data_IF_062444770212
#
_entry.id   IF_062444770212
#
_cell.length_a   1.000
_cell.length_b   1.000
_cell.length_c   1.000
_cell.angle_alpha   90.00
_cell.angle_beta   90.00
_cell.angle_gamma   90.00
#
_symmetry.space_group_name_H-M   'P 1'
#
loop_
_entity.id
_entity.type
_entity.pdbx_description
1 polymer ?
#
# COMPACT_ATOMS: atom_id res chain seq x y z
N UNK A 1 39.47 -19.99 -34.79
CA UNK A 1 38.95 -20.53 -33.85
C UNK A 1 39.19 -20.41 -32.56
N UNK A 2 38.59 -19.82 -31.48
CA UNK A 2 38.06 -19.73 -30.30
C UNK A 2 37.16 -18.90 -29.40
N UNK A 3 36.33 -19.27 -29.61
CA UNK A 3 34.79 -17.97 -29.11
C UNK A 3 35.16 -18.09 -27.35
N UNK A 4 35.06 -16.77 -27.08
CA UNK A 4 34.74 -16.42 -25.36
C UNK A 4 33.47 -15.66 -25.06
N UNK A 5 32.31 -15.86 -25.03
CA UNK A 5 31.17 -15.19 -24.71
C UNK A 5 30.51 -15.24 -23.69
N UNK A 6 31.10 -13.78 -23.20
CA UNK A 6 30.56 -12.63 -22.24
C UNK A 6 28.80 -12.66 -22.92
N UNK A 7 28.41 -13.32 -22.09
CA UNK A 7 26.99 -13.33 -22.14
C UNK A 7 27.02 -12.02 -21.10
N UNK A 8 26.38 -11.07 -21.53
CA UNK A 8 25.90 -10.00 -20.89
C UNK A 8 24.79 -9.99 -19.71
N UNK A 9 24.37 -9.19 -18.79
CA UNK A 9 22.83 -9.59 -17.64
C UNK A 9 21.58 -8.83 -19.14
N UNK A 10 22.51 -8.40 -19.57
CA UNK A 10 21.16 -7.69 -20.72
C UNK A 10 20.76 -8.72 -21.51
N UNK A 11 21.46 -9.29 -22.25
CA UNK A 11 20.70 -10.27 -22.80
C UNK A 11 20.27 -11.09 -22.54
N UNK A 12 20.32 -11.64 -20.74
CA UNK A 12 19.36 -13.06 -20.39
C UNK A 12 18.22 -12.31 -20.01
N UNK A 13 18.06 -10.65 -19.35
CA UNK A 13 17.11 -10.33 -19.40
C UNK A 13 16.46 -9.45 -20.36
N UNK A 14 16.99 -9.21 -21.45
CA UNK A 14 15.86 -9.13 -23.00
C UNK A 14 15.36 -10.43 -23.42
N UNK A 15 16.12 -11.74 -23.13
CA UNK A 15 15.53 -13.42 -23.29
C UNK A 15 14.53 -13.41 -22.90
N UNK A 16 14.37 -12.94 -21.55
CA UNK A 16 13.39 -13.29 -20.13
C UNK A 16 12.10 -12.12 -20.67
N UNK A 17 12.21 -10.80 -20.94
CA UNK A 17 11.05 -10.10 -21.37
C UNK A 17 10.40 -10.80 -22.75
N UNK A 18 11.31 -10.92 -23.41
CA UNK A 18 10.79 -11.96 -25.00
C UNK A 18 9.60 -12.69 -24.75
N UNK A 19 10.61 -14.04 -23.64
CA UNK A 19 9.67 -15.16 -23.38
C UNK A 19 8.39 -15.06 -22.80
N UNK A 20 8.28 -13.59 -22.35
CA UNK A 20 7.11 -13.31 -21.06
C UNK A 20 6.25 -12.29 -21.97
N UNK A 21 6.41 -11.88 -23.13
CA UNK A 21 5.93 -11.22 -23.76
C UNK A 21 5.35 -9.90 -23.39
N UNK A 22 6.77 -9.65 -22.49
CA UNK A 22 6.33 -7.95 -21.87
C UNK A 22 7.59 -6.87 -22.39
N UNK A 23 6.39 -5.67 -22.73
CA UNK A 23 7.30 -4.77 -23.17
C UNK A 23 8.80 -4.51 -22.51
N UNK A 24 9.78 -4.54 -23.23
CA UNK A 24 11.52 -4.39 -22.39
C UNK A 24 11.53 -3.07 -21.54
N UNK A 25 10.70 -2.04 -22.04
CA UNK A 25 10.56 -0.59 -21.58
C UNK A 25 9.91 -0.96 -19.74
N UNK A 26 9.26 -1.76 -19.46
CA UNK A 26 8.78 -2.34 -18.05
C UNK A 26 10.17 -2.84 -17.10
N UNK A 27 10.30 -3.26 -17.61
CA UNK A 27 11.70 -3.86 -17.61
C UNK A 27 13.21 -3.15 -17.09
N UNK A 28 12.92 -1.87 -17.54
CA UNK A 28 14.23 -0.57 -17.31
C UNK A 28 15.61 -0.70 -18.63
N UNK A 29 15.11 -1.89 -19.64
CA UNK A 29 16.08 -1.86 -20.74
C UNK A 29 15.97 -1.01 -21.78
N UNK A 30 15.15 0.24 -21.60
CA UNK A 30 15.55 1.31 -22.29
C UNK A 30 16.76 2.52 -22.42
N UNK A 31 17.64 2.53 -23.13
CA UNK A 31 18.42 3.43 -23.11
C UNK A 31 17.99 4.73 -22.07
N UNK A 32 18.27 5.50 -21.42
CA UNK A 32 18.06 6.51 -20.59
C UNK A 32 18.06 8.07 -21.76
N UNK A 33 16.70 8.85 -21.79
CA UNK A 33 16.68 9.70 -22.35
C UNK A 33 17.07 10.90 -21.39
N UNK A 34 18.38 11.63 -21.42
CA UNK A 34 17.61 13.05 -20.04
C UNK A 34 16.84 14.02 -20.03
N UNK A 35 16.26 13.61 -18.45
CA UNK A 35 14.79 14.50 -18.07
C UNK A 35 15.27 15.42 -18.03
N UNK A 36 14.71 16.63 -19.01
CA UNK A 36 14.94 17.98 -19.24
C UNK A 36 14.55 19.17 -17.76
N UNK A 37 15.06 20.25 -17.88
CA UNK A 37 14.94 21.06 -16.90
C UNK A 37 13.32 21.72 -17.14
N UNK A 38 13.16 22.00 -15.76
CA UNK A 38 11.54 22.50 -16.22
C UNK A 38 12.04 24.53 -16.08
N UNK A 39 10.99 24.67 -17.21
CA UNK A 39 10.67 25.83 -17.55
C UNK A 39 9.43 26.16 -18.27
N UNK A 40 8.47 27.02 -17.70
CA UNK A 40 8.17 28.01 -17.56
C UNK A 40 6.20 27.25 -18.16
N UNK A 41 5.21 27.12 -17.72
CA UNK A 41 4.15 27.28 -18.24
C UNK A 41 3.36 28.55 -17.09
N UNK A 42 3.08 29.74 -17.51
CA UNK A 42 2.17 30.82 -16.47
C UNK A 42 1.17 31.13 -17.30
N UNK A 43 -0.17 30.55 -16.65
CA UNK A 43 -1.32 31.01 -16.70
C UNK A 43 -1.99 30.37 -15.12
N UNK A 44 -2.14 30.77 -14.12
CA UNK A 44 -3.04 30.71 -13.44
C UNK A 44 -2.70 31.49 -11.98
N UNK A 45 -1.82 32.80 -12.00
CA UNK A 45 -1.13 33.36 -11.34
C UNK A 45 -1.80 33.59 -9.67
N UNK A 46 -2.92 34.37 -9.97
CA UNK A 46 -3.86 34.97 -8.60
C UNK A 46 -4.25 33.88 -8.12
N UNK A 47 -5.46 33.23 -8.57
CA UNK A 47 -6.26 32.60 -7.56
C UNK A 47 -5.40 31.03 -7.00
N UNK A 48 -4.36 30.42 -7.71
CA UNK A 48 -3.59 29.80 -7.35
C UNK A 48 -2.65 30.15 -5.92
N UNK A 49 -1.92 31.53 -6.37
CA UNK A 49 -1.21 32.05 -5.10
C UNK A 49 -2.20 32.46 -3.72
N UNK A 50 -2.96 32.70 -3.91
CA UNK A 50 -4.06 32.86 -2.88
C UNK A 50 -4.57 31.71 -2.30
N UNK A 51 -4.77 30.54 -2.94
CA UNK A 51 -5.39 29.14 -2.43
C UNK A 51 -3.76 28.85 -1.75
N UNK A 52 -2.49 29.37 -1.91
CA UNK A 52 -1.18 29.19 -1.67
C UNK A 52 -1.19 29.90 -0.40
N UNK A 53 -1.57 30.84 -0.56
CA UNK A 53 -1.31 31.47 0.97
C UNK A 53 -2.36 31.43 2.07
N UNK A 54 -3.75 30.49 1.46
CA UNK A 54 -4.57 30.10 2.42
C UNK A 54 -4.00 28.44 2.72
N UNK A 55 -3.53 27.76 1.94
CA UNK A 55 -2.90 26.74 1.95
C UNK A 55 -1.82 26.80 2.86
N UNK A 56 -0.77 27.95 2.73
CA UNK A 56 0.15 27.90 3.51
C UNK A 56 0.25 28.58 5.00
N UNK A 57 -1.06 29.04 5.18
CA UNK A 57 -1.91 29.88 6.45
C UNK A 57 -2.68 28.87 7.10
N UNK A 58 -3.10 27.32 6.37
CA UNK A 58 -3.74 26.10 6.80
C UNK A 58 -2.32 25.38 7.15
N UNK A 59 -1.36 25.44 6.65
CA UNK A 59 0.11 24.39 7.13
C UNK A 59 0.27 25.26 8.08
N UNK A 60 0.61 26.15 8.17
CA UNK A 60 1.05 27.24 9.78
C UNK A 60 0.48 26.47 10.86
N UNK A 61 -1.21 26.05 10.42
CA UNK A 61 -1.53 25.62 11.64
C UNK A 61 -1.13 24.17 12.37
N UNK A 62 -0.52 23.36 11.61
CA UNK A 62 -0.49 22.23 11.64
C UNK A 62 1.37 21.21 11.93
N UNK A 63 2.01 22.81 11.65
CA UNK A 63 3.53 22.45 11.78
C UNK A 63 3.52 22.56 13.58
N UNK A 64 2.62 22.96 14.21
CA UNK A 64 2.61 23.36 15.81
C UNK A 64 1.79 22.83 16.29
N UNK A 65 1.65 21.49 16.82
CA UNK A 65 0.74 21.30 18.05
C UNK A 65 1.17 21.40 18.84
N UNK A 66 0.88 22.15 20.31
CA UNK A 66 -0.68 22.06 20.86
C UNK A 66 -0.52 23.39 21.64
N UNK A 67 -1.77 23.63 22.45
CA UNK A 67 -3.02 22.99 22.66
C UNK A 67 -4.20 24.21 22.38
N UNK A 68 -5.38 23.73 22.62
CA UNK A 68 -6.34 25.10 22.41
C UNK A 68 -5.83 26.13 23.30
N UNK A 69 -6.19 27.47 22.83
CA UNK A 69 -5.83 28.95 24.26
C UNK A 69 -4.60 28.88 24.61
N UNK A 70 -3.55 29.29 23.75
CA UNK A 70 -2.24 30.15 25.00
C UNK A 70 -0.91 29.61 25.39
N UNK A 71 0.08 29.50 24.70
CA UNK A 71 1.37 29.43 25.05
C UNK A 71 1.87 29.16 24.10
N UNK A 72 3.54 30.47 24.04
CA UNK A 72 4.04 30.73 23.15
C UNK A 72 4.71 29.99 22.00
N UNK A 73 4.91 29.72 21.07
CA UNK A 73 5.46 29.39 19.74
C UNK A 73 6.63 28.71 20.13
N UNK A 74 7.73 27.40 19.93
CA UNK A 74 8.68 27.55 19.41
C UNK A 74 9.18 27.40 18.08
N UNK A 75 9.78 28.11 17.66
CA UNK A 75 9.96 28.39 16.10
C UNK A 75 10.83 26.88 15.72
N UNK A 76 10.00 26.08 14.69
CA UNK A 76 10.78 25.20 13.74
C UNK A 76 11.99 25.81 12.68
N UNK A 77 13.28 26.08 12.78
CA UNK A 77 13.98 26.78 12.05
C UNK A 77 14.26 25.44 10.98
N UNK A 78 14.70 25.46 9.72
CA UNK A 78 14.67 24.06 9.42
C UNK A 78 15.74 23.38 10.05
N UNK A 79 16.03 22.40 10.49
CA UNK A 79 16.85 21.49 10.98
C UNK A 79 18.16 21.21 10.19
N UNK A 80 18.85 21.96 10.33
CA UNK A 80 20.17 22.21 9.84
C UNK A 80 20.06 21.05 9.40
N UNK A 81 20.98 21.16 7.49
CA UNK A 81 21.84 20.38 7.03
C UNK A 81 22.39 19.46 7.98
N UNK A 82 22.06 18.45 7.97
CA UNK A 82 22.34 17.33 8.54
C UNK A 82 24.12 17.05 7.92
N UNK A 83 25.58 17.28 8.33
CA UNK A 83 26.30 17.07 8.27
C UNK A 83 25.98 15.40 8.13
N UNK A 84 26.26 14.73 6.73
CA UNK A 84 26.68 13.80 6.43
C UNK A 84 27.87 13.04 7.22
N UNK A 85 27.40 11.90 7.95
CA UNK A 85 28.41 11.74 9.19
C UNK A 85 29.78 11.39 8.20
N UNK A 86 30.39 11.61 9.09
CA UNK A 86 31.70 10.99 8.53
C UNK A 86 32.13 9.44 8.65
N UNK A 87 30.97 8.65 9.28
CA UNK A 87 31.31 7.42 9.10
C UNK A 87 29.27 6.63 9.09
N UNK A 88 29.04 5.91 8.91
CA UNK A 88 27.43 5.56 8.80
C UNK A 88 28.01 4.19 9.66
N UNK A 89 27.53 4.33 11.21
CA UNK A 89 27.06 2.99 11.38
C UNK A 89 25.80 2.43 11.78
N UNK A 90 25.82 1.55 12.64
CA UNK A 90 24.23 0.34 13.14
C UNK A 90 23.57 1.58 13.88
N UNK A 91 23.83 1.95 14.47
CA UNK A 91 22.88 3.44 15.15
C UNK A 91 22.37 4.12 14.01
N UNK A 92 22.75 4.62 12.51
CA UNK A 92 22.06 5.17 11.18
C UNK A 92 21.39 3.95 10.81
N UNK A 93 21.53 3.19 10.99
CA UNK A 93 20.45 1.52 10.26
C UNK A 93 19.42 1.81 11.03
N UNK A 94 19.57 1.57 12.64
CA UNK A 94 18.56 1.50 13.82
C UNK A 94 17.99 3.09 13.67
N UNK A 95 17.89 4.02 13.55
CA UNK A 95 17.42 5.64 13.45
C UNK A 95 16.60 5.35 12.11
N UNK A 96 16.82 4.84 10.70
CA UNK A 96 16.45 4.78 9.38
C UNK A 96 15.28 3.62 9.68
N UNK A 97 15.47 2.72 10.60
CA UNK A 97 14.18 1.50 10.48
C UNK A 97 13.35 1.83 11.57
N UNK A 98 13.57 3.17 12.52
CA UNK A 98 12.49 3.18 13.52
C UNK A 98 11.43 4.29 13.06
N UNK A 99 12.50 5.58 12.14
CA UNK A 99 11.17 6.08 10.77
C UNK A 99 10.79 5.63 10.29
N UNK A 100 10.94 4.56 9.47
CA UNK A 100 10.17 3.91 8.39
C UNK A 100 8.99 3.06 9.44
N UNK A 101 8.98 2.41 10.33
CA UNK A 101 8.33 1.99 11.25
C UNK A 101 7.30 3.34 11.46
N UNK A 102 7.33 4.19 12.16
CA UNK A 102 6.74 5.62 12.20
C UNK A 102 6.03 5.90 11.23
N UNK A 103 6.60 6.07 9.87
CA UNK A 103 5.87 6.21 8.46
C UNK A 103 4.87 5.05 8.55
N UNK A 104 4.95 3.79 9.09
CA UNK A 104 4.11 2.93 8.68
C UNK A 104 2.97 3.07 9.22
N UNK A 105 3.61 3.39 10.61
CA UNK A 105 2.48 3.75 11.63
C UNK A 105 1.25 4.61 11.34
N UNK A 106 1.80 5.86 10.46
CA UNK A 106 1.11 7.21 9.87
C UNK A 106 0.06 6.41 8.97
N UNK A 107 0.71 5.52 8.59
CA UNK A 107 -0.15 4.76 7.37
C UNK A 107 -1.65 4.24 7.33
N UNK A 108 -0.91 3.56 8.77
CA UNK A 108 -2.31 2.97 9.21
C UNK A 108 -3.00 3.31 10.14
N UNK A 109 -2.96 4.51 10.42
CA UNK A 109 -3.82 5.76 11.21
C UNK A 109 -4.74 6.37 10.55
N UNK A 110 -3.88 7.15 9.11
CA UNK A 110 -4.25 8.31 8.65
C UNK A 110 -4.47 7.83 7.50
N UNK A 111 -3.98 7.04 6.74
CA UNK A 111 -3.66 6.66 5.49
C UNK A 111 -2.64 7.18 4.61
N UNK A 112 -2.08 6.76 3.65
CA UNK A 112 -0.91 6.93 3.28
C UNK A 112 -0.68 8.79 2.81
N UNK A 113 -1.37 9.06 2.23
CA UNK A 113 -1.19 10.46 2.23
C UNK A 113 -1.14 11.45 2.87
N UNK A 114 -1.13 11.19 4.48
CA UNK A 114 -1.02 11.89 5.48
C UNK A 114 1.06 11.68 5.72
N UNK A 115 1.92 10.66 5.41
CA UNK A 115 2.85 10.87 5.45
C UNK A 115 3.78 10.33 4.29
N UNK A 116 3.35 10.51 2.86
CA UNK A 116 3.97 9.91 1.59
C UNK A 116 5.27 11.00 1.46
N UNK A 117 5.02 12.68 1.58
CA UNK A 117 5.53 13.62 1.20
C UNK A 117 6.98 13.72 2.01
N UNK A 118 6.33 13.41 3.70
CA UNK A 118 8.08 13.38 4.50
C UNK A 118 8.70 12.01 3.81
N UNK A 119 8.08 11.13 3.62
CA UNK A 119 8.62 9.21 3.59
C UNK A 119 9.57 9.50 2.47
N UNK A 120 9.04 9.96 1.30
CA UNK A 120 9.75 10.51 0.24
C UNK A 120 10.79 11.17 0.29
N UNK A 121 10.72 11.99 0.78
CA UNK A 121 11.87 13.28 1.39
C UNK A 121 13.05 12.35 2.28
N UNK A 122 12.28 11.81 3.18
CA UNK A 122 13.23 10.64 4.10
C UNK A 122 14.21 9.78 3.19
N UNK A 123 13.53 9.14 2.18
CA UNK A 123 14.13 8.43 1.41
C UNK A 123 15.60 8.82 0.89
N UNK A 124 15.01 10.08 -0.38
CA UNK A 124 15.96 10.34 -1.06
C UNK A 124 17.41 11.01 -0.02
N UNK A 125 17.18 11.13 1.67
CA UNK A 125 18.08 11.48 2.25
C UNK A 125 18.59 10.04 2.51
N UNK A 126 17.95 9.07 3.19
CA UNK A 126 18.59 8.11 3.27
C UNK A 126 19.51 7.30 2.65
N UNK A 127 19.29 7.52 1.20
CA UNK A 127 20.26 6.75 0.21
C UNK A 127 21.49 7.53 -0.18
N UNK A 128 21.77 9.20 0.12
CA UNK A 128 22.87 9.20 0.26
C UNK A 128 23.87 9.33 1.70
N UNK A 129 23.61 8.38 2.73
CA UNK A 129 24.10 7.55 3.65
C UNK A 129 25.36 6.53 2.72
N UNK A 130 24.64 5.88 1.50
CA UNK A 130 25.48 4.82 0.67
C UNK A 130 27.13 5.76 0.02
N UNK A 131 27.19 6.63 0.73
CA UNK A 131 28.17 7.46 -0.11
C UNK A 131 29.15 7.74 1.34
N UNK A 132 28.77 7.34 2.46
CA UNK A 132 29.63 7.49 3.23
C UNK A 132 30.69 6.10 3.53
N UNK A 133 31.36 6.10 4.04
CA UNK A 133 32.29 5.12 4.44
C UNK A 133 31.25 4.16 5.57
N UNK A 134 31.34 3.09 5.71
CA UNK A 134 30.70 2.17 6.36
C UNK A 134 31.20 0.83 6.77
N UNK A 135 31.21 -0.15 7.24
CA UNK A 135 31.22 -1.72 7.05
C UNK A 135 30.85 -2.31 6.43
N UNK A 136 31.27 -3.87 5.51
CA UNK A 136 30.16 -4.06 4.61
C UNK A 136 28.88 -4.73 5.60
N UNK A 137 28.91 -5.14 6.42
CA UNK A 137 27.41 -5.74 7.71
C UNK A 137 27.05 -4.60 7.87
N UNK A 138 27.14 -3.38 7.76
CA UNK A 138 26.69 -2.46 8.31
C UNK A 138 25.94 -1.64 6.69
N UNK A 139 26.25 -1.64 5.54
CA UNK A 139 26.09 -1.70 4.40
C UNK A 139 24.97 -2.27 3.97
N UNK A 140 25.13 -3.92 4.36
CA UNK A 140 24.07 -4.69 3.85
C UNK A 140 22.72 -4.45 4.85
N UNK A 141 22.79 -3.92 6.03
CA UNK A 141 21.69 -3.87 6.86
C UNK A 141 21.14 -2.50 6.37
N UNK A 142 21.84 -1.50 5.99
CA UNK A 142 21.66 -0.15 5.05
C UNK A 142 20.70 -0.22 4.08
N UNK A 143 20.85 -1.10 2.97
CA UNK A 143 20.35 -1.73 2.28
C UNK A 143 18.80 -2.43 2.74
N UNK A 144 18.86 -2.96 3.06
CA UNK A 144 17.59 -3.60 3.56
C UNK A 144 16.30 -2.47 4.60
N UNK A 145 17.08 -1.96 5.13
CA UNK A 145 16.39 -0.68 5.90
C UNK A 145 15.93 0.24 4.65
N UNK A 146 16.77 0.33 3.43
CA UNK A 146 16.16 1.22 2.29
C UNK A 146 15.56 0.86 1.53
N UNK A 147 15.57 -0.17 1.51
CA UNK A 147 14.42 -1.59 0.66
C UNK A 147 12.32 -1.42 1.38
N UNK A 148 12.75 -1.14 2.68
CA UNK A 148 11.63 -1.40 3.57
C UNK A 148 11.01 0.26 3.36
N UNK A 149 11.96 1.35 3.93
CA UNK A 149 11.70 2.74 2.96
C UNK A 149 10.98 2.82 2.30
N UNK A 150 11.18 2.23 1.01
CA UNK A 150 10.84 2.46 -0.53
C UNK A 150 9.78 1.86 -0.60
N UNK A 151 9.50 0.93 -0.25
CA UNK A 151 8.77 -0.32 -0.04
C UNK A 151 6.91 0.40 0.62
N UNK A 152 7.54 1.35 1.74
CA UNK A 152 6.58 2.37 2.61
C UNK A 152 5.80 3.32 1.69
N UNK A 153 7.33 3.91 0.88
CA UNK A 153 6.66 5.50 0.03
C UNK A 153 6.31 4.86 -1.30
N UNK A 154 6.51 3.58 -1.68
CA UNK A 154 5.52 2.98 -2.76
C UNK A 154 3.96 2.70 -2.83
N UNK A 155 4.04 2.41 -1.29
CA UNK A 155 2.94 1.89 -0.75
C UNK A 155 1.91 3.39 -0.49
N UNK A 156 2.55 4.22 0.27
CA UNK A 156 1.62 5.48 0.66
C UNK A 156 1.52 6.19 -0.86
N UNK A 157 2.35 5.68 -2.22
CA UNK A 157 2.15 6.97 -3.23
C UNK A 157 1.12 5.79 -3.99
N UNK A 158 0.69 4.63 -3.55
CA UNK A 158 -0.35 3.73 -4.13
C UNK A 158 -1.75 4.10 -3.38
N UNK A 159 -1.44 4.56 -2.08
CA UNK A 159 -2.77 4.65 -1.48
C UNK A 159 -3.23 6.21 -1.42
N UNK A 160 -2.70 7.43 -2.37
CA UNK A 160 -2.33 8.10 -2.75
C UNK A 160 -3.28 8.21 -4.49
N UNK A 161 -2.79 7.50 -5.22
CA UNK A 161 -3.17 6.83 -6.54
C UNK A 161 -2.46 7.45 -7.18
N UNK A 162 -0.91 7.62 -6.72
CA UNK A 162 0.58 8.22 -7.91
C UNK A 162 1.00 6.37 -7.77
N UNK A 163 0.38 6.26 -9.29
CA UNK A 163 0.95 4.81 -9.52
C UNK A 163 2.06 4.79 -9.83
N UNK A 164 2.94 5.51 -10.52
CA UNK A 164 4.09 5.23 -11.00
C UNK A 164 4.87 5.55 -10.40
N UNK A 165 4.93 6.35 -9.03
CA UNK A 165 5.47 6.95 -7.96
C UNK A 165 5.57 6.07 -7.79
N UNK A 166 3.98 4.65 -7.18
CA UNK A 166 4.65 3.67 -6.11
C UNK A 166 5.48 2.39 -7.27
N UNK A 167 5.23 2.28 -8.44
CA UNK A 167 5.68 1.55 -9.11
C UNK A 167 7.52 1.52 -9.47
N UNK A 168 7.33 3.02 -9.38
CA UNK A 168 9.13 3.72 -8.90
C UNK A 168 10.12 2.79 -7.56
N UNK A 169 9.21 3.37 -6.78
CA UNK A 169 9.62 2.86 -5.09
C UNK A 169 9.94 1.77 -4.96
N UNK A 170 8.65 0.56 -5.92
CA UNK A 170 9.06 -0.69 -5.72
C UNK A 170 10.01 -1.20 -6.52
N UNK A 171 10.53 -0.53 -7.36
CA UNK A 171 11.50 -0.96 -8.10
C UNK A 171 12.94 -0.93 -7.36
N UNK A 172 12.90 0.72 -7.11
CA UNK A 172 14.34 0.67 -5.74
C UNK A 172 14.21 0.06 -4.30
N UNK A 173 12.85 -0.85 -3.71
CA UNK A 173 13.00 -1.33 -2.92
C UNK A 173 13.17 -2.61 -3.38
N UNK A 174 13.02 -3.35 -4.63
CA UNK A 174 13.29 -4.85 -4.96
C UNK A 174 14.96 -4.75 -5.01
N UNK A 175 15.53 -3.41 -5.94
CA UNK A 175 17.11 -3.65 -6.12
C UNK A 175 17.64 -3.21 -4.70
N UNK A 176 17.42 -2.22 -3.66
CA UNK A 176 18.11 -2.78 -2.61
C UNK A 176 17.87 -4.19 -1.60
N UNK A 177 16.77 -4.75 -1.96
CA UNK A 177 16.40 -5.98 -1.02
C UNK A 177 17.33 -7.19 -1.78
N UNK A 178 17.88 -7.05 -2.68
CA UNK A 178 18.59 -7.74 -3.84
C UNK A 178 20.33 -7.62 -3.57
N UNK A 179 20.07 -6.15 -2.90
CA UNK A 179 21.79 -5.93 -2.49
C UNK A 179 22.05 -6.40 -1.19
N UNK A 180 20.82 -6.25 -0.29
CA UNK A 180 20.62 -6.42 0.90
C UNK A 180 21.15 -8.30 1.30
N UNK A 181 20.67 -8.82 0.17
CA UNK A 181 20.46 -10.68 0.61
C UNK A 181 19.49 -11.14 1.21
N UNK A 182 18.23 -10.26 0.84
CA UNK A 182 16.92 -10.00 1.82
C UNK A 182 15.88 -10.80 1.09
N UNK A 183 15.63 -12.03 0.94
CA UNK A 183 14.39 -12.94 -0.18
C UNK A 183 13.07 -12.71 0.55
N UNK A 184 13.14 -12.46 1.89
CA UNK A 184 11.74 -12.03 2.98
C UNK A 184 11.23 -10.86 2.03
N UNK A 185 12.03 -9.78 2.18
CA UNK A 185 11.56 -8.41 2.05
C UNK A 185 11.15 -8.06 0.08
N UNK A 186 12.29 -8.92 -0.86
CA UNK A 186 12.26 -9.69 -1.36
C UNK A 186 10.19 -9.50 -2.34
N UNK A 187 10.30 -10.88 -1.61
CA UNK A 187 9.03 -11.15 -1.69
C UNK A 187 7.49 -10.62 -1.42
N UNK A 188 8.15 -9.59 -0.42
CA UNK A 188 7.00 -9.09 0.16
C UNK A 188 6.84 -7.72 -1.10
N UNK A 189 7.87 -6.91 -1.87
CA UNK A 189 7.80 -6.06 -2.65
C UNK A 189 7.04 -6.45 -3.68
N UNK A 190 7.38 -7.62 -4.09
CA UNK A 190 6.65 -8.43 -5.03
C UNK A 190 5.03 -8.45 -5.24
N UNK A 191 4.62 -8.55 -4.19
CA UNK A 191 3.39 -8.53 -3.52
C UNK A 191 2.92 -7.50 -3.37
N UNK A 192 3.21 -6.67 -3.31
CA UNK A 192 2.90 -5.20 -3.14
C UNK A 192 2.74 -4.21 -4.17
N UNK A 193 3.57 -4.84 -5.30
CA UNK A 193 3.43 -4.56 -6.80
C UNK A 193 2.10 -5.17 -7.13
N UNK A 194 1.83 -6.39 -6.89
CA UNK A 194 1.00 -7.41 -7.65
C UNK A 194 -0.28 -6.69 -6.93
N UNK A 195 -0.62 -6.10 -5.98
CA UNK A 195 -1.99 -5.77 -5.86
C UNK A 195 -1.69 -4.34 -6.48
N UNK A 196 -0.92 -3.72 -7.18
CA UNK A 196 -1.43 -2.29 -8.09
C UNK A 196 -2.22 -2.79 -9.17
N UNK A 197 -1.59 -4.26 -9.66
CA UNK A 197 -2.65 -4.44 -10.92
C UNK A 197 -4.02 -5.32 -10.69
N UNK A 198 -4.11 -5.46 -9.41
CA UNK A 198 -5.32 -6.83 -8.61
C UNK A 198 -6.54 -5.77 -8.32
N UNK A 199 -5.78 -4.19 -7.66
CA UNK A 199 -6.92 -2.56 -7.61
C UNK A 199 -7.15 -2.48 -8.57
N UNK A 200 -6.26 -2.16 -10.11
CA UNK A 200 -6.69 -2.24 -11.29
C UNK A 200 -8.04 -2.61 -11.64
N UNK A 201 -7.88 -3.72 -11.26
CA UNK A 201 -8.88 -5.19 -12.23
C UNK A 201 -8.17 -6.07 -13.08
N UNK A 202 -6.83 -6.16 -12.79
CA UNK A 202 -6.13 -7.21 -14.20
C UNK A 202 -5.22 -8.42 -12.82
N UNK A 203 -6.46 -9.00 -12.52
CA UNK A 203 -5.67 -9.82 -11.49
C UNK A 203 -4.94 -10.85 -12.29
N UNK A 204 -4.59 -11.37 -13.48
CA UNK A 204 -3.74 -11.81 -14.43
C UNK A 204 -2.43 -11.17 -14.17
N UNK A 205 -2.21 -10.10 -14.27
CA UNK A 205 -0.73 -9.95 -13.84
C UNK A 205 -0.29 -9.42 -12.46
N UNK A 206 -1.52 -9.11 -11.77
CA UNK A 206 -1.32 -9.50 -10.30
C UNK A 206 -0.85 -10.67 -9.67
N UNK A 207 -1.23 -11.99 -10.18
CA UNK A 207 -1.24 -13.50 -9.97
C UNK A 207 0.44 -13.63 -10.60
N UNK A 208 1.08 -12.86 -11.42
CA UNK A 208 1.90 -13.68 -12.19
C UNK A 208 3.16 -12.89 -11.47
N UNK A 209 3.02 -11.85 -10.55
CA UNK A 209 3.89 -11.18 -9.72
C UNK A 209 4.18 -11.67 -8.11
N UNK A 210 2.62 -12.46 -7.44
CA UNK A 210 2.49 -13.15 -6.61
C UNK A 210 2.66 -14.56 -7.05
N UNK A 211 2.78 -15.48 -8.02
CA UNK A 211 3.83 -16.56 -8.11
C UNK A 211 5.40 -16.18 -8.37
N UNK A 212 5.89 -15.30 -8.49
CA UNK A 212 7.04 -14.56 -9.00
C UNK A 212 7.84 -14.73 -7.33
N UNK A 213 6.94 -13.79 -6.27
CA UNK A 213 7.06 -13.70 -5.17
C UNK A 213 7.50 -15.02 -4.20
N UNK A 214 7.51 -16.43 -5.04
CA UNK A 214 7.03 -17.83 -4.62
C UNK A 214 8.47 -18.32 -4.50
N UNK A 215 9.35 -17.56 -5.55
CA UNK A 215 10.80 -18.26 -5.37
C UNK A 215 11.79 -17.34 -4.25
N UNK A 216 11.67 -16.08 -4.05
CA UNK A 216 12.43 -15.30 -3.26
C UNK A 216 11.45 -15.92 -1.61
N UNK A 217 10.70 -16.18 -1.56
CA UNK A 217 9.70 -16.87 -0.19
C UNK A 217 10.30 -18.33 0.07
N UNK A 218 10.47 -18.86 -0.92
CA UNK A 218 10.93 -20.49 -0.49
C UNK A 218 12.41 -20.45 -0.30
N UNK A 219 13.54 -19.43 -0.39
CA UNK A 219 14.20 -19.18 -0.10
C UNK A 219 14.86 -18.42 1.75
N UNK A 220 13.93 -17.54 1.72
CA UNK A 220 13.50 -16.99 3.52
C UNK A 220 13.02 -17.90 4.06
N UNK A 221 12.90 -19.10 3.25
CA UNK A 221 12.38 -20.26 4.60
C UNK A 221 10.81 -20.85 4.76
N UNK A 222 10.08 -20.21 4.19
CA UNK A 222 8.63 -20.21 4.27
C UNK A 222 7.93 -20.29 6.00
N UNK A 223 7.50 -18.54 5.83
CA UNK A 223 7.28 -18.26 7.29
C UNK A 223 6.08 -17.06 6.60
N UNK A 224 5.87 -16.04 7.10
CA UNK A 224 5.21 -15.43 7.14
C UNK A 224 4.46 -14.53 6.03
N UNK A 225 6.05 -14.58 5.09
CA UNK A 225 5.45 -14.47 3.48
C UNK A 225 5.06 -15.55 3.20
N UNK A 226 4.89 -16.45 3.38
CA UNK A 226 3.61 -17.39 2.31
C UNK A 226 2.23 -17.13 3.02
N UNK A 227 2.40 -16.79 3.83
CA UNK A 227 0.88 -16.46 4.41
C UNK A 227 0.65 -15.08 3.44
N UNK A 228 1.32 -14.09 3.49
CA UNK A 228 1.02 -12.82 3.08
C UNK A 228 0.49 -13.34 0.96
N UNK A 229 1.20 -14.06 0.41
CA UNK A 229 1.70 -14.35 -1.11
C UNK A 229 0.24 -15.48 -1.20
N UNK A 230 -0.16 -16.32 -0.34
CA UNK A 230 -1.57 -17.22 -0.30
C UNK A 230 -2.78 -16.41 -0.35
N UNK A 231 -2.59 -15.35 0.40
CA UNK A 231 -3.67 -14.01 0.88
C UNK A 231 -3.89 -13.52 -0.62
N UNK A 232 -2.61 -13.42 -1.44
CA UNK A 232 -3.09 -12.02 -2.41
C UNK A 232 -3.47 -13.31 -3.71
N UNK A 233 -3.35 -14.17 -3.57
CA UNK A 233 -3.23 -15.33 -4.74
C UNK A 233 -4.51 -15.90 -4.64
N UNK A 234 -5.01 -16.07 -3.41
CA UNK A 234 -6.74 -16.46 -3.40
C UNK A 234 -7.52 -14.69 -3.71
N UNK A 235 -7.22 -13.68 -3.53
CA UNK A 235 -7.90 -12.77 -4.12
C UNK A 235 -7.87 -12.85 -5.23
N UNK A 236 -6.36 -12.53 -6.13
CA UNK A 236 -6.51 -12.94 -7.67
C UNK A 236 -7.47 -13.94 -8.12
N UNK A 237 -7.26 -15.10 -7.62
CA UNK A 237 -8.14 -16.22 -8.05
C UNK A 237 -9.55 -16.05 -7.90
N UNK A 238 -9.79 -15.41 -6.90
CA UNK A 238 -11.25 -15.43 -6.56
C UNK A 238 -12.03 -13.84 -7.26
N UNK A 239 -10.92 -12.84 -7.87
CA UNK A 239 -11.28 -12.06 -8.74
C UNK A 239 -11.43 -12.41 -10.26
N UNK A 240 -10.73 -13.59 -10.39
CA UNK A 240 -11.38 -14.24 -11.97
C UNK A 240 -12.54 -15.40 -11.74
N UNK A 241 -12.96 -15.66 -10.51
CA UNK A 241 -14.31 -16.82 -10.03
C UNK A 241 -13.39 -18.22 -10.22
N UNK A 242 -12.19 -18.21 -9.76
CA UNK A 242 -11.92 -19.84 -9.63
C UNK A 242 -12.10 -20.22 -8.36
N UNK A 243 -13.52 -19.80 -7.62
CA UNK A 243 -13.73 -20.22 -6.59
C UNK A 243 -12.88 -21.88 -6.01
N UNK A 244 -12.92 -22.74 -6.02
CA UNK A 244 -11.67 -24.18 -5.35
C UNK A 244 -10.62 -23.48 -5.26
N UNK A 245 -9.89 -22.89 -6.42
CA UNK A 245 -8.15 -22.37 -6.19
C UNK A 245 -8.20 -21.65 -5.23
N UNK A 246 -9.26 -20.18 -5.36
CA UNK A 246 -9.31 -19.50 -3.97
C UNK A 246 -9.69 -20.06 -2.31
N UNK A 247 -10.37 -20.35 -2.42
CA UNK A 247 -10.89 -21.52 -1.11
C UNK A 247 -9.24 -22.18 -0.67
N UNK A 248 -8.78 -23.34 -1.46
CA UNK A 248 -7.42 -24.12 -1.64
C UNK A 248 -6.62 -23.31 -0.57
N UNK A 249 -5.77 -21.78 -1.30
CA UNK A 249 -5.46 -20.96 -1.09
C UNK A 249 -5.64 -19.79 0.66
N UNK A 250 -7.36 -19.87 0.65
CA UNK A 250 -7.75 -19.19 1.63
C UNK A 250 -7.08 -20.28 2.90
N UNK A 251 -7.47 -21.76 2.74
CA UNK A 251 -7.20 -22.75 3.71
C UNK A 251 -5.60 -22.62 4.15
N UNK A 252 -4.64 -22.72 3.22
CA UNK A 252 -3.42 -22.77 3.01
C UNK A 252 -3.04 -20.91 3.78
N UNK A 253 -3.46 -20.33 3.91
CA UNK A 253 -3.31 -18.85 4.57
C UNK A 253 -3.30 -19.14 5.76
N UNK A 254 -4.42 -19.97 6.54
CA UNK A 254 -5.15 -20.05 7.27
C UNK A 254 -4.35 -21.17 8.21
N UNK A 255 -3.62 -22.46 7.35
CA UNK A 255 -2.97 -22.96 8.02
C UNK A 255 -1.41 -22.88 8.41
N UNK A 256 -1.03 -21.76 7.33
CA UNK A 256 -0.09 -21.09 7.92
C UNK A 256 0.43 -20.17 8.95
N UNK A 257 -0.89 -19.38 8.81
CA UNK A 257 -1.15 -18.44 10.30
C UNK A 257 -1.13 -19.09 11.35
N UNK A 258 -2.07 -20.34 11.49
CA UNK A 258 -2.07 -21.08 12.52
C UNK A 258 -0.35 -21.35 13.48
N UNK A 259 0.27 -21.66 12.28
CA UNK A 259 1.92 -21.94 12.96
C UNK A 259 2.32 -21.11 12.95
N UNK A 260 2.45 -19.45 13.94
CA UNK A 260 3.14 -18.33 14.17
C UNK A 260 2.60 -18.11 15.68
N UNK A 261 3.67 -18.17 16.33
CA UNK A 261 3.41 -17.99 17.63
C UNK A 261 4.05 -15.89 17.23
N UNK A 262 2.96 -15.74 18.82
CA UNK A 262 2.81 -13.94 18.26
C UNK A 262 4.23 -13.16 18.71
N UNK A 263 5.12 -13.90 18.56
CA UNK A 263 6.67 -13.02 19.05
C UNK A 263 7.52 -13.66 18.13
N UNK A 264 7.09 -14.37 16.95
CA UNK A 264 7.75 -14.36 16.02
C UNK A 264 7.66 -13.48 14.61
N UNK A 265 6.49 -12.58 14.30
CA UNK A 265 5.93 -12.06 13.12
C UNK A 265 7.01 -10.96 13.19
N UNK A 266 7.75 -10.72 11.58
CA UNK A 266 8.41 -9.51 11.48
C UNK A 266 6.99 -8.35 11.07
N UNK A 267 7.66 -7.14 11.78
CA UNK A 267 7.05 -5.83 11.89
C UNK A 267 6.41 -5.65 10.79
N UNK A 268 6.88 -5.99 9.60
CA UNK A 268 5.87 -5.19 8.40
C UNK A 268 4.73 -5.90 7.93
N UNK A 269 4.58 -7.42 8.98
CA UNK A 269 3.23 -8.64 9.05
C UNK A 269 2.46 -7.61 10.10
N UNK A 270 2.69 -6.65 10.53
CA UNK A 270 1.94 -6.47 12.23
C UNK A 270 0.29 -5.85 11.54
N UNK A 271 -0.11 -5.72 10.60
CA UNK A 271 -1.27 -5.06 9.63
C UNK A 271 -2.06 -6.44 9.45
N UNK A 272 -1.65 -7.88 9.12
CA UNK A 272 -2.01 -8.84 9.27
C UNK A 272 -2.26 -10.08 10.14
N UNK A 273 -1.49 -9.42 11.81
CA UNK A 273 -1.84 -10.03 12.62
C UNK A 273 -3.53 -9.91 13.29
N UNK A 274 -4.17 -8.29 13.59
CA UNK A 274 -4.96 -7.46 14.15
C UNK A 274 -6.51 -8.23 13.15
N UNK A 275 -6.70 -9.27 13.11
CA UNK A 275 -8.22 -9.59 12.12
C UNK A 275 -7.27 -9.77 10.99
N UNK A 276 -6.44 -9.68 10.10
CA UNK A 276 -6.20 -10.15 9.11
C UNK A 276 -6.06 -11.09 8.55
N UNK A 277 -6.49 -12.40 9.10
CA UNK A 277 -6.76 -13.94 8.72
C UNK A 277 -8.24 -13.24 8.02
N UNK A 278 -9.07 -12.79 8.99
CA UNK A 278 -10.83 -12.99 8.58
C UNK A 278 -10.66 -11.27 7.42
N UNK A 279 -10.22 -10.67 7.55
CA UNK A 279 -9.77 -9.70 6.87
C UNK A 279 -9.45 -10.56 4.98
N UNK A 280 -8.74 -11.22 4.76
CA UNK A 280 -8.21 -11.87 3.82
C UNK A 280 -9.59 -12.80 3.85
N UNK A 281 -9.48 -13.48 4.21
CA UNK A 281 -10.55 -14.53 4.19
C UNK A 281 -12.09 -13.64 3.61
N UNK A 282 -12.50 -12.75 4.08
CA UNK A 282 -13.88 -11.98 3.80
C UNK A 282 -13.44 -11.21 2.52
N UNK A 283 -12.21 -10.72 2.22
CA UNK A 283 -12.02 -10.00 0.80
C UNK A 283 -11.90 -11.02 -0.02
N UNK A 284 -11.78 -12.14 0.01
CA UNK A 284 -11.42 -13.12 -0.91
C UNK A 284 -13.15 -14.08 -1.62
N UNK A 285 -13.92 -13.71 -0.48
CA UNK A 285 -14.69 -14.17 -0.54
C UNK A 285 -16.35 -13.12 -1.02
N UNK A 286 -15.94 -11.65 -0.39
CA UNK A 286 -16.53 -11.20 -1.07
C UNK A 286 -16.12 -10.54 -2.45
N UNK A 287 -15.05 -10.53 -3.05
CA UNK A 287 -14.65 -10.98 -4.86
C UNK A 287 -15.54 -11.91 -5.64
N UNK A 288 -15.67 -12.94 -4.68
CA UNK A 288 -16.26 -14.33 -5.24
C UNK A 288 -17.79 -13.97 -5.26
N UNK A 289 -18.12 -13.48 -4.32
CA UNK A 289 -19.82 -12.95 -4.47
C UNK A 289 -19.81 -12.01 -5.64
N UNK A 290 -19.00 -11.04 -6.05
CA UNK A 290 -19.52 -10.28 -7.18
C UNK A 290 -19.89 -11.01 -8.38
N UNK A 291 -19.20 -12.38 -8.57
CA UNK A 291 -19.65 -12.91 -9.77
C UNK A 291 -20.19 -14.40 -9.50
N UNK A 292 -20.12 -14.96 -7.93
CA UNK A 292 -21.01 -16.45 -7.61
C UNK A 292 -21.77 -15.55 -6.37
N UNK A 293 -22.99 -14.96 -6.20
CA UNK A 293 -23.72 -14.72 -5.24
C UNK A 293 -23.50 -15.35 -3.93
N UNK A 294 -23.60 -16.45 -4.31
CA UNK A 294 -24.02 -17.86 -2.99
C UNK A 294 -22.79 -17.87 -1.75
N UNK A 295 -21.64 -16.83 -2.18
CA UNK A 295 -20.54 -16.60 -1.45
C UNK A 295 -20.58 -15.59 -0.47
N UNK A 296 -21.90 -14.95 -0.62
CA UNK A 296 -22.07 -13.52 0.49
C UNK A 296 -22.21 -14.15 1.40
N UNK A 297 -22.95 -14.90 2.04
CA UNK A 297 -22.84 -15.10 3.12
C UNK A 297 -21.47 -15.40 4.11
N UNK A 298 -21.10 -16.51 3.08
CA UNK A 298 -19.70 -17.29 3.78
C UNK A 298 -18.48 -15.39 3.75
N UNK A 299 -18.56 -14.58 2.68
CA UNK A 299 -18.04 -13.19 3.04
C UNK A 299 -18.20 -12.36 4.05
N UNK A 300 -19.92 -12.34 4.55
CA UNK A 300 -20.19 -11.87 5.38
C UNK A 300 -20.22 -12.59 7.16
N UNK A 301 -19.84 -13.29 7.03
CA UNK A 301 -19.49 -14.01 8.52
C UNK A 301 -17.66 -13.91 8.29
N UNK A 302 -17.22 -14.23 7.12
CA UNK A 302 -15.77 -13.62 7.44
C UNK A 302 -15.45 -12.49 7.92
N UNK A 303 -16.25 -11.39 7.19
CA UNK A 303 -15.96 -10.00 7.74
C UNK A 303 -16.22 -9.48 9.40
N UNK A 304 -17.41 -10.19 9.22
CA UNK A 304 -17.35 -10.13 11.05
C UNK A 304 -16.54 -10.51 11.98
N UNK A 305 -16.13 -11.87 11.43
CA UNK A 305 -14.67 -12.15 12.36
C UNK A 305 -13.68 -10.92 12.46
N UNK A 306 -13.54 -10.59 11.10
CA UNK A 306 -12.38 -9.34 10.75
C UNK A 306 -12.96 -8.23 11.58
N UNK A 307 -13.79 -7.43 11.42
CA UNK A 307 -14.20 -6.33 12.11
C UNK A 307 -14.51 -6.15 13.58
N UNK A 308 -14.53 -7.77 14.05
CA UNK A 308 -14.64 -8.19 15.62
C UNK A 308 -13.16 -7.97 15.74
N UNK A 309 -11.93 -8.29 15.19
CA UNK A 309 -10.65 -8.13 15.54
C UNK A 309 -9.88 -6.97 15.38
N UNK A 310 -10.58 -5.94 15.00
CA UNK A 310 -9.99 -4.52 14.61
C UNK A 310 -9.32 -4.13 16.36
N UNK A 311 -8.10 -3.60 15.41
CA UNK A 311 -7.03 -2.70 16.62
C UNK A 311 -7.16 -1.19 16.19
N UNK A 312 -7.32 -0.67 16.85
CA UNK A 312 -7.36 1.52 16.94
C UNK A 312 -6.40 1.57 15.72
N UNK A 313 -5.18 0.94 15.84
CA UNK A 313 -3.70 1.48 15.35
C UNK A 313 -3.91 1.21 13.77
N UNK A 314 -5.05 0.41 13.36
CA UNK A 314 -5.49 0.15 11.90
C UNK A 314 -6.39 0.54 11.17
N UNK A 315 -6.75 1.87 11.87
CA UNK A 315 -7.75 2.64 11.35
C UNK A 315 -8.43 2.74 10.10
N UNK A 316 -7.66 2.96 9.22
CA UNK A 316 -7.31 2.67 8.01
C UNK A 316 -8.18 1.22 7.20
N UNK A 317 -7.21 0.45 7.82
CA UNK A 317 -7.54 -1.04 7.30
C UNK A 317 -9.60 -1.28 7.54
N UNK A 318 -9.20 -1.25 9.19
CA UNK A 318 -10.27 -1.04 9.78
C UNK A 318 -11.37 -0.39 9.20
N UNK A 319 -11.35 0.87 8.68
CA UNK A 319 -12.41 1.37 7.77
C UNK A 319 -12.99 0.53 5.73
N UNK A 320 -11.96 -0.02 5.54
CA UNK A 320 -12.40 -0.82 4.33
C UNK A 320 -12.77 -1.94 4.53
N UNK A 321 -12.88 -2.61 5.67
CA UNK A 321 -13.32 -3.95 5.86
C UNK A 321 -14.84 -3.80 6.58
N UNK A 322 -15.05 -2.49 7.52
CA UNK A 322 -16.10 -2.43 7.39
C UNK A 322 -17.15 -1.77 6.41
N UNK A 323 -16.66 -0.90 5.51
CA UNK A 323 -17.28 -0.98 4.31
C UNK A 323 -17.69 -1.91 3.38
N UNK A 324 -16.80 -2.79 3.48
CA UNK A 324 -16.84 -4.74 2.77
C UNK A 324 -18.68 -5.28 3.50
N UNK A 325 -18.28 -5.38 4.94
CA UNK A 325 -19.54 -5.52 5.87
C UNK A 325 -20.78 -5.08 5.68
N UNK A 326 -20.51 -3.46 5.76
CA UNK A 326 -21.35 -2.34 5.20
C UNK A 326 -22.05 -3.33 4.01
N UNK A 327 -21.11 -3.63 2.83
CA UNK A 327 -21.70 -3.55 1.51
C UNK A 327 -22.69 -5.13 1.54
N UNK A 328 -21.99 -5.67 2.53
CA UNK A 328 -22.66 -6.98 2.08
C UNK A 328 -23.89 -7.71 2.68
N UNK A 329 -24.17 -6.34 3.80
CA UNK A 329 -25.29 -6.76 4.49
C UNK A 329 -26.45 -6.02 4.11
N UNK A 330 -25.99 -4.89 3.10
CA UNK A 330 -27.19 -4.08 2.00
C UNK A 330 -27.25 -5.46 0.87
N UNK A 331 -26.46 -6.04 0.30
CA UNK A 331 -26.70 -6.59 -0.57
C UNK A 331 -27.48 -8.09 -0.31
N UNK A 332 -27.15 -8.84 0.90
CA UNK A 332 -27.99 -9.54 1.52
C UNK A 332 -29.50 -9.07 2.46
N UNK A 333 -29.75 -7.81 1.76
CA UNK A 333 -31.18 -7.75 2.40
C UNK A 333 -31.29 -7.08 3.90
N UNK A 334 -30.19 -6.94 4.91
CA UNK A 334 -30.32 -6.53 6.54
C UNK A 334 -30.06 -4.75 6.03
N UNK A 335 -30.81 -4.32 5.54
CA UNK A 335 -31.12 -3.07 5.21
C UNK A 335 -30.73 -2.14 6.45
N UNK A 336 -31.08 -1.75 7.33
CA UNK A 336 -31.02 -1.19 8.47
C UNK A 336 -29.72 -1.12 9.53
N UNK A 337 -29.12 -2.23 9.30
CA UNK A 337 -27.94 -2.72 9.75
C UNK A 337 -26.79 -1.98 8.84
N UNK A 338 -27.06 -2.53 7.72
CA UNK A 338 -25.92 -1.79 6.30
C UNK A 338 -25.67 -0.66 6.25
N UNK A 339 -26.99 0.31 6.28
CA UNK A 339 -27.07 1.88 6.24
C UNK A 339 -26.44 2.30 7.48
N UNK A 340 -26.34 1.53 8.66
CA UNK A 340 -25.64 2.25 9.93
C UNK A 340 -24.73 1.88 10.11
N UNK A 341 -24.04 0.69 9.90
CA UNK A 341 -22.27 0.48 9.43
C UNK A 341 -22.00 1.71 8.45
N UNK A 342 -22.44 2.23 7.36
CA UNK A 342 -22.53 2.84 6.09
C UNK A 342 -22.39 4.26 6.35
N UNK A 343 -22.99 4.24 7.13
CA UNK A 343 -22.92 5.83 7.96
C UNK A 343 -21.78 6.04 8.70
N UNK A 344 -21.69 4.94 9.82
CA UNK A 344 -20.32 4.86 10.29
C UNK A 344 -19.03 4.97 9.81
N UNK A 345 -18.92 4.93 8.31
CA UNK A 345 -18.14 4.50 7.36
C UNK A 345 -17.66 5.34 6.86
N UNK A 346 -18.69 6.16 6.73
CA UNK A 346 -18.59 7.51 5.83
C UNK A 346 -17.98 8.84 6.89
N UNK A 347 -18.67 8.97 8.32
CA UNK A 347 -18.50 9.88 9.16
C UNK A 347 -16.95 9.80 9.37
N UNK A 348 -16.61 8.66 9.46
CA UNK A 348 -14.59 8.23 9.80
C UNK A 348 -14.05 8.41 8.46
N UNK A 349 -14.35 7.97 7.55
CA UNK A 349 -13.33 7.99 5.95
C UNK A 349 -13.16 9.24 5.80
N UNK A 350 -13.66 10.13 6.04
CA UNK A 350 -13.47 11.98 5.99
C UNK A 350 -12.08 12.88 6.78
N UNK A 351 -11.39 11.66 7.77
CA UNK A 351 -10.08 12.12 8.46
C UNK A 351 -9.30 11.26 7.89
N UNK A 352 -9.79 10.34 7.28
CA UNK A 352 -8.54 9.23 6.82
C UNK A 352 -7.92 9.23 5.23
N UNK A 353 -6.43 10.36 5.01
CA UNK A 353 -6.40 10.59 3.79
C UNK A 353 -5.44 9.28 2.90
N UNK A 354 -6.92 8.08 2.79
CA UNK A 354 -6.55 7.46 1.67
C UNK A 354 -7.40 7.19 0.52
N UNK A 355 -6.78 7.48 -0.71
CA UNK A 355 -7.50 7.54 -1.77
C UNK A 355 -7.70 6.18 -2.04
N UNK A 356 -7.31 4.67 -2.25
CA UNK A 356 -7.73 3.49 -1.95
C UNK A 356 -9.16 3.56 -0.99
N UNK A 357 -9.07 3.92 0.13
CA UNK A 357 -10.40 3.73 1.00
C UNK A 357 -11.56 4.72 -0.11
N UNK A 358 -11.76 5.91 -0.63
CA UNK A 358 -12.47 6.73 -1.37
C UNK A 358 -12.75 5.17 -2.73
N UNK A 359 -11.81 5.07 -2.98
CA UNK A 359 -12.30 4.28 -4.19
C UNK A 359 -12.89 2.88 -4.07
N UNK A 360 -12.79 2.14 -2.66
CA UNK A 360 -13.21 1.11 -2.00
C UNK A 360 -14.77 1.39 -1.53
N UNK A 361 -15.35 2.96 -1.60
CA UNK A 361 -16.84 3.04 -1.44
C UNK A 361 -17.58 3.12 -2.33
N UNK A 362 -17.46 2.48 -3.57
CA UNK A 362 -17.88 2.12 -5.10
C UNK A 362 -18.52 1.63 -4.90
N UNK A 363 -18.15 0.25 -4.12
CA UNK A 363 -19.52 -1.20 -3.99
C UNK A 363 -20.66 -0.60 -2.73
N UNK A 364 -20.15 -0.27 -1.76
CA UNK A 364 -21.38 0.52 -0.57
C UNK A 364 -21.86 1.12 -1.42
N UNK A 365 -21.74 2.48 -1.88
CA UNK A 365 -22.23 3.30 -2.67
C UNK A 365 -23.49 2.68 -2.97
N UNK A 366 -23.06 2.11 -4.32
CA UNK A 366 -24.12 1.23 -5.55
C UNK A 366 -25.16 -0.02 -4.35
N UNK A 367 -24.64 -0.17 -3.24
CA UNK A 367 -25.61 -1.32 -2.64
C UNK A 367 -26.55 -0.18 -1.85
N UNK A 368 -25.80 0.74 -1.46
CA UNK A 368 -27.40 2.00 -0.42
C UNK A 368 -27.74 2.55 -1.40
N UNK A 369 -27.53 2.42 -3.18
CA UNK A 369 -28.95 3.06 -3.75
C UNK A 369 -29.88 2.05 -4.38
N UNK A 370 -29.16 0.25 -4.47
CA UNK A 370 -30.08 -0.76 -4.50
C UNK A 370 -31.25 -1.07 -3.48
N UNK A 371 -31.03 -0.85 -2.28
CA UNK A 371 -31.80 -0.89 -1.28
C UNK A 371 -32.75 -0.30 -1.03
N UNK A 372 -32.85 0.73 -1.83
CA UNK A 372 -34.47 1.45 -1.92
C UNK A 372 -34.98 2.48 -0.23
N UNK A 373 -35.81 3.24 -0.86
CA UNK A 373 -36.09 4.34 0.35
C UNK A 373 -35.13 5.87 0.27
N UNK A 374 -35.79 6.43 0.54
CA UNK A 374 -34.98 8.37 0.31
C UNK A 374 -33.20 8.54 1.25
N UNK A 375 -33.39 8.06 2.78
CA UNK A 375 -31.96 7.13 3.76
C UNK A 375 -31.33 6.61 2.74
N UNK A 376 -31.64 5.28 1.67
CA UNK A 376 -30.31 4.43 0.67
C UNK A 376 -30.25 5.64 -0.24
N UNK A 377 -30.83 6.53 -1.05
CA UNK A 377 -30.70 7.62 -2.04
C UNK A 377 -29.53 8.32 -1.72
N UNK A 378 -30.52 8.81 -0.41
CA UNK A 378 -29.32 9.96 0.31
C UNK A 378 -27.65 9.68 0.86
N UNK A 379 -27.53 8.32 1.44
CA UNK A 379 -26.75 7.78 2.31
C UNK A 379 -25.68 7.45 0.48
N UNK A 380 -26.54 6.75 -0.43
CA UNK A 380 -25.19 6.48 -1.70
C UNK A 380 -24.64 7.93 -2.47
N UNK A 381 -25.43 9.31 -2.39
CA UNK A 381 -25.28 10.53 -2.49
C UNK A 381 -23.72 10.93 -1.59
N UNK A 382 -24.03 10.56 -0.91
CA UNK A 382 -23.20 11.30 0.52
C UNK A 382 -22.10 10.65 0.03
N UNK A 383 -21.66 9.02 0.07
CA UNK A 383 -20.93 8.27 -0.01
C UNK A 383 -20.06 8.43 -1.65
N UNK A 384 -21.32 9.17 -2.39
CA UNK A 384 -20.35 9.14 -3.73
C UNK A 384 -19.49 10.58 -3.56
N UNK A 385 -19.82 11.46 -2.67
CA UNK A 385 -19.25 12.71 -2.72
C UNK A 385 -18.01 12.64 -2.07
N UNK A 386 -17.86 11.99 -0.63
CA UNK A 386 -16.81 11.25 -0.16
C UNK A 386 -15.69 11.10 -0.83
N UNK A 387 -16.46 9.84 -2.13
CA UNK A 387 -15.33 9.06 -2.76
C UNK A 387 -14.39 9.90 -4.02
N UNK A 388 -14.91 11.14 -4.19
CA UNK A 388 -15.00 12.27 -5.34
C UNK A 388 -13.97 12.90 -4.92
N UNK A 389 -14.28 13.59 -3.53
CA UNK A 389 -13.19 14.61 -2.72
C UNK A 389 -11.88 14.45 -2.40
N UNK A 390 -11.31 13.05 -3.56
CA UNK A 390 -9.40 12.79 -3.74
C UNK A 390 -9.26 12.66 -5.27
N UNK A 391 -10.20 12.38 -6.07
CA UNK A 391 -9.65 12.28 -7.35
C UNK A 391 -9.74 13.85 -7.88
N UNK A 392 -8.35 13.58 -8.92
CA UNK A 392 -8.08 14.50 -9.34
C UNK A 392 -9.11 15.08 -10.52
N UNK A 393 -9.02 16.09 -11.12
CA UNK A 393 -10.05 16.97 -11.43
C UNK A 393 -10.60 16.37 -13.67
N UNK A 394 -9.11 15.94 -13.77
CA UNK A 394 -9.11 15.15 -14.78
C UNK A 394 -9.46 13.79 -15.21
N UNK A 395 -10.36 13.13 -14.02
CA UNK A 395 -10.96 11.99 -14.78
C UNK A 395 -12.72 12.40 -15.03
N UNK A 396 -12.95 13.53 -15.33
CA UNK A 396 -14.87 13.70 -15.55
C UNK A 396 -15.07 13.82 -17.24
#
# INVERSE_FOLDING_TARGET
MQASGAVRAYDVLARVADGLGCPRELLGLAGVPAYLDDQDHSAGTEVEAVKRRQFLASAAAVVVGDPVLGVPAVSAEPVLRATTPSHVGAADVHRLRAATAAFRGLDYRLGGAACRAAAAAHAREAERLLDTSMADGVRRDLHSALADLHSVVGWTSFDSDLVDHARHHFLRALEHAKLADDPALCAFVLCRTGHIYLAGGDPHEALKLFQLAELPAAEAGRGAIEFVTSCYQARAYADMGRARRAEELVTRSEDVFAQYADDSVPHWLAYFRAGGVGSVRGNAYFALSALQPAYAPKALEAMRVAVNGHKAELERGNLMDLSTLATLHLRLGNRDHGLRLAANVIDRAESVASQRLRQGLTPLARAAAGCGGADGRDLARRIGEVARVGSPPWRR
#
